data_IF_379972131191
#
_entry.id   IF_379972131191
#
_cell.length_a   1.000
_cell.length_b   1.000
_cell.length_c   1.000
_cell.angle_alpha   90.00
_cell.angle_beta   90.00
_cell.angle_gamma   90.00
#
_symmetry.space_group_name_H-M   'P 1'
#
loop_
_entity.id
_entity.type
_entity.pdbx_description
1 polymer ?
#
# COMPACT_ATOMS: atom_id res chain seq x y z
N UNK A 1 17.45 9.84 11.11
CA UNK A 1 17.01 10.62 9.98
C UNK A 1 17.21 10.17 9.01
N UNK A 2 16.14 9.95 7.93
CA UNK A 2 16.71 9.37 6.72
C UNK A 2 16.54 10.70 5.94
N UNK A 3 17.94 10.79 5.40
CA UNK A 3 17.72 11.94 3.93
C UNK A 3 17.64 11.47 3.17
N UNK A 4 16.56 12.12 2.22
CA UNK A 4 16.66 11.37 0.78
C UNK A 4 15.61 11.36 0.17
N UNK A 5 13.91 11.19 1.29
CA UNK A 5 12.61 10.63 0.68
C UNK A 5 11.99 12.25 0.57
N UNK A 6 11.77 12.62 -0.40
CA UNK A 6 10.56 13.39 -1.09
C UNK A 6 9.26 13.33 -0.13
N UNK A 7 9.35 14.89 0.92
CA UNK A 7 8.80 15.03 1.96
C UNK A 7 7.31 14.32 1.97
N UNK A 8 6.34 14.69 0.41
CA UNK A 8 5.23 13.96 0.18
C UNK A 8 5.65 12.27 0.31
N UNK A 9 6.93 11.68 -0.05
CA UNK A 9 6.41 10.19 0.06
C UNK A 9 6.95 9.65 1.44
N UNK A 10 7.67 10.48 2.44
CA UNK A 10 7.56 10.01 3.82
C UNK A 10 6.01 10.18 3.96
N UNK A 11 5.95 11.15 4.15
CA UNK A 11 3.97 11.16 4.68
C UNK A 11 3.50 10.54 4.12
N UNK A 12 3.25 10.11 2.62
CA UNK A 12 2.39 9.43 2.64
C UNK A 12 2.64 7.52 3.20
N UNK A 13 3.92 7.32 3.69
CA UNK A 13 4.28 6.64 3.54
C UNK A 13 3.76 6.19 5.54
N UNK A 14 4.29 7.79 6.19
CA UNK A 14 3.61 7.73 7.62
C UNK A 14 2.18 7.47 7.55
N UNK A 15 1.48 8.37 6.65
CA UNK A 15 -0.07 7.95 7.14
C UNK A 15 -0.27 6.44 6.28
N UNK A 16 0.32 5.59 5.47
CA UNK A 16 -0.10 4.25 5.17
C UNK A 16 0.25 3.67 6.70
N UNK A 17 1.39 3.62 7.55
CA UNK A 17 1.96 3.33 8.93
C UNK A 17 1.17 3.19 9.73
N UNK A 18 -0.13 4.61 9.89
CA UNK A 18 -0.99 4.63 10.57
C UNK A 18 -2.38 3.93 10.11
N UNK A 19 -2.61 3.75 9.06
CA UNK A 19 -3.71 2.75 8.62
C UNK A 19 -4.33 3.93 8.07
N UNK A 20 -4.28 5.18 7.81
CA UNK A 20 -4.89 6.41 8.05
C UNK A 20 -4.63 6.98 6.52
N UNK A 21 -4.02 6.60 5.63
CA UNK A 21 -3.87 6.65 4.19
C UNK A 21 -5.89 6.18 3.22
N UNK A 22 -6.32 7.53 3.16
CA UNK A 22 -8.18 7.72 2.47
C UNK A 22 -7.27 6.75 1.25
N UNK A 23 -7.76 5.19 1.36
CA UNK A 23 -8.64 4.55 0.56
C UNK A 23 -9.63 4.47 0.70
N UNK A 24 -10.22 4.02 -0.62
CA UNK A 24 -11.61 3.89 -0.29
C UNK A 24 -12.40 2.96 0.47
N UNK A 25 -11.90 2.32 1.10
CA UNK A 25 -12.72 1.80 3.17
C UNK A 25 -12.80 3.57 3.80
N UNK A 26 -11.59 4.50 3.63
CA UNK A 26 -11.78 6.22 4.41
C UNK A 26 -13.31 7.08 3.36
N UNK A 27 -13.07 6.81 1.87
CA UNK A 27 -13.81 7.43 1.54
C UNK A 27 -15.37 7.02 1.39
N UNK A 28 -15.67 5.37 1.33
CA UNK A 28 -16.89 4.77 1.77
C UNK A 28 -17.47 5.35 3.32
N UNK A 29 -16.98 5.70 4.66
CA UNK A 29 -17.29 5.79 5.62
C UNK A 29 -17.60 7.93 5.39
N UNK A 30 -17.22 8.06 4.81
CA UNK A 30 -17.65 9.43 4.37
C UNK A 30 -18.94 9.95 3.26
N UNK A 31 -19.87 8.48 3.16
CA UNK A 31 -20.98 8.50 2.06
C UNK A 31 -19.92 9.18 0.72
N UNK A 32 -18.78 8.53 0.07
CA UNK A 32 -18.58 9.02 -1.10
C UNK A 32 -18.62 7.64 -2.21
N UNK A 33 -19.15 7.25 -2.89
CA UNK A 33 -19.88 6.33 -3.55
C UNK A 33 -18.14 6.02 -4.68
N UNK A 34 -17.00 5.71 -4.18
CA UNK A 34 -15.85 4.99 -4.82
C UNK A 34 -16.54 3.43 -5.79
N UNK A 35 -15.30 3.18 -6.47
CA UNK A 35 -15.57 2.17 -7.02
C UNK A 35 -15.01 1.05 -6.22
N UNK A 36 -15.45 0.66 -5.60
CA UNK A 36 -14.82 -0.74 -4.47
C UNK A 36 -13.75 -1.71 -5.25
N UNK A 37 -13.77 -1.55 -6.46
CA UNK A 37 -12.36 -2.63 -7.10
C UNK A 37 -11.29 -1.69 -7.34
N UNK A 38 -10.36 -2.34 -6.70
CA UNK A 38 -8.97 -2.34 -7.33
C UNK A 38 -8.46 -1.45 -8.69
N UNK A 39 -8.00 -0.41 -8.94
CA UNK A 39 -8.08 0.09 -10.28
C UNK A 39 -6.58 -0.36 -10.80
N UNK A 40 -5.37 -0.77 -9.39
CA UNK A 40 -4.64 -1.06 -10.13
C UNK A 40 -3.91 -2.91 -10.80
N UNK A 41 -4.60 -3.86 -10.21
CA UNK A 41 -4.83 -4.76 -9.95
C UNK A 41 -5.98 -5.39 -11.33
N UNK A 42 -7.15 -4.33 -11.14
CA UNK A 42 -8.07 -5.02 -12.80
C UNK A 42 -8.66 -6.54 -12.29
N UNK A 43 -8.45 -6.72 -11.25
CA UNK A 43 -8.86 -8.19 -10.74
C UNK A 43 -10.46 -8.28 -10.50
N UNK A 44 -10.96 -6.63 -9.84
CA UNK A 44 -12.49 -6.83 -9.53
C UNK A 44 -12.41 -6.42 -7.76
N UNK A 45 -11.48 -6.96 -7.20
CA UNK A 45 -10.63 -6.73 -5.29
C UNK A 45 -11.10 -5.51 -4.74
N UNK A 46 -11.61 -5.93 -3.69
CA UNK A 46 -11.55 -4.56 -2.68
C UNK A 46 -10.25 -3.99 -2.90
N UNK A 47 -10.34 -2.31 -3.38
CA UNK A 47 -9.20 -1.49 -2.76
C UNK A 47 -9.48 -1.47 -1.31
N UNK A 48 -8.28 -2.21 -0.68
CA UNK A 48 -8.20 -2.37 0.79
C UNK A 48 -7.05 -2.07 1.16
N UNK A 49 -7.01 -1.01 2.03
CA UNK A 49 -5.28 -1.49 2.99
C UNK A 49 -4.11 -2.53 2.38
N UNK A 50 -4.83 -3.48 3.10
CA UNK A 50 -4.28 -4.85 3.12
C UNK A 50 -4.10 -5.31 1.33
N UNK A 51 -5.10 -5.56 0.62
CA UNK A 51 -5.00 -5.54 -1.00
C UNK A 51 -3.85 -4.45 -1.54
N UNK A 52 -4.08 -3.20 -1.44
CA UNK A 52 -3.48 -2.33 -2.03
C UNK A 52 -1.47 -2.70 -1.98
N UNK A 53 -1.29 -3.23 -0.69
CA UNK A 53 -0.08 -3.41 -0.55
C UNK A 53 0.38 -4.73 -0.33
N UNK A 54 -0.57 -5.36 -0.06
CA UNK A 54 -0.21 -7.32 -0.46
C UNK A 54 -0.72 -8.45 -1.01
N UNK A 55 -1.97 -7.68 -1.35
CA UNK A 55 -2.53 -8.58 -2.18
C UNK A 55 -2.74 -8.38 -3.68
N UNK A 56 -2.72 -7.05 -3.74
CA UNK A 56 -2.25 -6.65 -5.20
C UNK A 56 -1.36 -7.21 -5.69
N UNK A 57 -1.84 -8.05 -7.36
CA UNK A 57 -0.63 -8.30 -7.73
C UNK A 57 0.67 -7.43 -8.59
N UNK A 58 -0.14 -5.69 -8.81
CA UNK A 58 0.58 -5.23 -9.54
C UNK A 58 1.47 -4.18 -7.95
N UNK A 59 1.43 -4.45 -7.31
CA UNK A 59 2.24 -4.36 -5.74
C UNK A 59 2.81 -5.18 -5.93
N UNK A 60 2.54 -6.03 -5.99
CA UNK A 60 3.76 -7.62 -5.83
C UNK A 60 4.70 -7.59 -6.28
N UNK A 61 4.40 -7.37 -7.80
CA UNK A 61 5.39 -6.66 -8.55
C UNK A 61 6.43 -5.94 -8.62
N UNK A 62 5.74 -4.54 -8.00
CA UNK A 62 6.78 -3.66 -7.34
C UNK A 62 7.62 -3.79 -6.61
N UNK A 63 6.92 -4.21 -5.59
CA UNK A 63 7.78 -4.97 -4.20
C UNK A 63 8.72 -5.69 -4.82
N UNK A 64 8.91 -6.93 -5.51
CA UNK A 64 9.18 -7.86 -6.11
C UNK A 64 10.73 -7.24 -7.03
N UNK A 65 10.61 -6.39 -7.55
CA UNK A 65 11.77 -5.56 -8.35
C UNK A 65 12.21 -4.74 -7.03
N UNK A 66 11.60 -4.09 -6.96
CA UNK A 66 12.09 -3.10 -5.56
C UNK A 66 13.20 -4.07 -4.54
N UNK A 67 12.61 -5.01 -4.14
CA UNK A 67 13.37 -6.06 -3.21
C UNK A 67 14.49 -6.49 -3.77
N UNK A 68 14.56 -7.03 -5.50
CA UNK A 68 15.73 -7.21 -5.81
C UNK A 68 16.48 -6.29 -6.08
N UNK A 69 16.08 -5.33 -6.19
CA UNK A 69 17.02 -3.39 -6.35
C UNK A 69 17.75 -3.93 -5.18
N UNK A 70 17.20 -3.94 -4.14
CA UNK A 70 18.12 -3.39 -2.26
C UNK A 70 18.71 -4.84 -2.12
N UNK A 71 18.77 -5.85 -3.17
CA UNK A 71 19.69 -7.05 -2.78
C UNK A 71 18.67 -7.47 -1.27
N UNK A 72 17.86 -7.36 -1.18
CA UNK A 72 16.87 -8.41 0.21
C UNK A 72 16.21 -9.15 -0.48
N UNK A 73 16.20 -10.64 0.27
CA UNK A 73 15.56 -11.66 0.26
C UNK A 73 14.57 -11.39 1.13
N UNK A 74 13.40 -10.32 1.26
CA UNK A 74 12.24 -11.07 2.28
C UNK A 74 10.79 -10.97 1.49
N UNK A 75 10.03 -12.28 2.29
CA UNK A 75 8.34 -12.44 1.48
C UNK A 75 7.75 -10.84 1.98
N UNK A 76 6.97 -10.36 1.41
CA UNK A 76 5.86 -9.47 2.44
C UNK A 76 4.76 -10.64 2.91
N UNK A 77 5.28 -10.21 4.44
CA UNK A 77 3.97 -10.49 5.11
C UNK A 77 2.85 -9.51 5.70
N UNK A 78 1.67 -10.48 6.32
CA UNK A 78 0.83 -9.22 6.32
C UNK A 78 1.47 -8.00 7.18
N UNK A 79 0.40 -6.85 7.25
CA UNK A 79 1.09 -5.27 7.22
C UNK A 79 1.00 -5.65 8.90
N UNK A 80 0.84 -5.91 10.05
CA UNK A 80 0.66 -6.08 11.58
C UNK A 80 2.09 -6.51 11.61
N UNK A 81 3.07 -7.06 11.03
CA UNK A 81 4.08 -7.86 11.44
C UNK A 81 5.68 -6.88 10.59
N UNK A 82 4.88 -6.04 9.60
CA UNK A 82 5.93 -5.38 8.67
C UNK A 82 6.09 -3.93 9.30
N UNK A 83 5.24 -3.63 10.43
CA UNK A 83 5.17 -2.25 10.95
C UNK A 83 5.31 -1.99 12.30
N UNK A 84 5.90 -3.32 12.88
CA UNK A 84 5.99 -3.38 14.49
C UNK A 84 7.59 -2.21 14.82
#
# INVERSE_FOLDING_TARGET
MIRGLIPRHSFILWMTVQKRLAITDSLLSWGIQVPYACVLCSTGAAETHIHLFFKCSYSKDIWGKLLKWINISKQLHHWEEEVV
#
